data_IF_848992881302
#
_entry.id   IF_848992881302
#
_cell.length_a   1.000
_cell.length_b   1.000
_cell.length_c   1.000
_cell.angle_alpha   90.00
_cell.angle_beta   90.00
_cell.angle_gamma   90.00
#
_symmetry.space_group_name_H-M   'P 1'
#
loop_
_entity.id
_entity.type
_entity.pdbx_description
1 polymer ?
#
# COMPACT_ATOMS: atom_id res chain seq x y z
N UNK A 1 12.25 30.80 -8.84
CA UNK A 1 12.17 29.99 -9.51
C UNK A 1 12.01 28.37 -9.06
N UNK A 2 11.44 27.74 -9.37
CA UNK A 2 11.10 26.01 -9.06
C UNK A 2 12.32 25.73 -9.54
N UNK A 3 13.25 25.15 -8.51
CA UNK A 3 13.83 24.21 -9.13
C UNK A 3 13.78 22.96 -9.51
N UNK A 4 13.99 22.91 -11.40
CA UNK A 4 13.84 21.48 -11.68
C UNK A 4 14.74 20.43 -11.07
N UNK A 5 14.16 19.52 -10.69
CA UNK A 5 15.12 18.36 -10.18
C UNK A 5 14.59 17.48 -11.62
N UNK A 6 15.72 17.20 -11.85
CA UNK A 6 16.21 16.31 -13.20
C UNK A 6 15.75 14.58 -12.78
N UNK A 7 14.70 14.30 -12.95
CA UNK A 7 14.09 12.04 -12.60
C UNK A 7 14.89 12.17 -14.48
N UNK A 8 14.86 10.77 -14.48
CA UNK A 8 14.98 9.85 -15.79
C UNK A 8 13.96 9.16 -16.10
N UNK A 9 13.07 9.07 -14.70
CA UNK A 9 11.87 8.63 -14.86
C UNK A 9 10.21 9.44 -13.89
N UNK A 10 9.08 9.62 -13.99
CA UNK A 10 8.13 10.06 -13.45
C UNK A 10 7.39 9.10 -13.33
N UNK A 11 7.30 8.33 -12.31
CA UNK A 11 5.76 7.84 -12.01
C UNK A 11 4.75 8.48 -11.36
N UNK A 12 3.48 7.99 -12.09
CA UNK A 12 2.40 9.08 -11.11
C UNK A 12 1.41 7.45 -10.52
N UNK A 13 1.17 7.64 -9.50
CA UNK A 13 0.54 6.75 -8.75
C UNK A 13 1.29 5.61 -8.41
N UNK A 14 1.01 5.03 -6.75
CA UNK A 14 1.24 4.19 -6.15
C UNK A 14 0.77 2.73 -6.13
N UNK A 15 -0.23 2.72 -6.85
CA UNK A 15 -0.28 1.39 -7.48
C UNK A 15 0.51 0.37 -7.60
N UNK A 16 0.12 -1.23 -7.67
CA UNK A 16 1.57 -2.09 -7.74
C UNK A 16 2.04 -1.97 -9.20
N UNK A 17 1.10 -1.66 -10.33
CA UNK A 17 2.24 -1.23 -11.29
C UNK A 17 3.20 -0.35 -11.28
N UNK A 18 2.24 0.87 -10.78
CA UNK A 18 3.69 2.18 -10.42
C UNK A 18 4.92 2.12 -9.56
N UNK A 19 4.41 1.17 -8.20
CA UNK A 19 5.26 0.72 -6.99
C UNK A 19 6.44 -0.87 -8.07
N UNK A 20 5.84 -1.17 -8.66
CA UNK A 20 6.84 -2.34 -9.60
C UNK A 20 7.80 -1.33 -10.44
N UNK A 21 7.01 -0.60 -11.40
CA UNK A 21 8.20 0.26 -12.17
C UNK A 21 9.07 0.92 -11.78
N UNK A 22 8.53 1.91 -10.61
CA UNK A 22 9.50 3.03 -9.82
C UNK A 22 10.60 1.99 -9.25
N UNK A 23 9.95 0.68 -8.41
CA UNK A 23 11.66 0.50 -8.25
C UNK A 23 12.34 -0.13 -9.13
N UNK A 24 11.86 -0.92 -10.09
CA UNK A 24 12.57 -1.55 -10.88
C UNK A 24 13.47 -1.04 -11.23
N UNK A 25 13.04 0.56 -12.01
CA UNK A 25 13.68 0.89 -12.92
C UNK A 25 14.89 1.88 -11.54
N UNK A 26 14.50 1.92 -10.79
CA UNK A 26 15.89 3.11 -9.83
C UNK A 26 16.77 1.74 -9.39
N UNK A 27 16.03 0.39 -9.36
CA UNK A 27 17.43 -0.75 -9.34
C UNK A 27 18.10 -0.55 -10.31
N UNK A 28 17.96 -0.74 -11.94
CA UNK A 28 18.62 -0.42 -12.94
C UNK A 28 19.52 1.01 -13.21
N UNK A 29 19.18 1.90 -11.84
CA UNK A 29 20.40 3.20 -11.62
C UNK A 29 19.56 4.47 -12.36
N UNK A 30 18.05 4.62 -12.90
CA UNK A 30 17.83 5.25 -13.27
C UNK A 30 17.31 6.20 -12.06
N UNK A 31 17.14 7.80 -11.84
CA UNK A 31 16.84 8.62 -10.75
C UNK A 31 15.16 8.56 -11.15
N UNK A 32 14.52 8.13 -10.39
CA UNK A 32 12.98 7.56 -10.34
C UNK A 32 12.65 9.18 -9.48
N UNK A 33 11.31 9.56 -9.50
CA UNK A 33 10.19 10.25 -8.85
C UNK A 33 8.88 9.21 -8.58
N UNK A 34 8.11 9.19 -7.71
CA UNK A 34 6.51 8.28 -7.58
C UNK A 34 5.75 9.11 -7.06
N UNK A 35 4.55 9.67 -7.89
CA UNK A 35 4.10 10.82 -7.47
C UNK A 35 2.89 10.30 -7.09
N UNK A 36 2.34 10.42 -5.67
CA UNK A 36 1.20 9.74 -5.08
C UNK A 36 0.49 11.22 -4.10
N UNK A 37 -0.76 10.80 -4.88
CA UNK A 37 -2.05 11.82 -4.05
C UNK A 37 -2.63 11.72 -3.14
N UNK A 38 -2.56 10.10 -2.32
CA UNK A 38 -2.73 10.07 -1.50
C UNK A 38 -1.72 9.64 -0.12
N UNK A 39 -2.08 9.81 1.13
CA UNK A 39 -1.07 9.97 2.22
C UNK A 39 -0.19 8.41 2.30
N UNK A 40 -1.13 7.69 1.87
CA UNK A 40 -0.37 6.22 1.83
C UNK A 40 0.08 5.56 0.48
N UNK A 41 0.91 4.91 -0.05
CA UNK A 41 1.34 3.84 -0.84
C UNK A 41 0.56 2.82 -1.32
N UNK A 42 0.63 2.11 -1.97
CA UNK A 42 0.40 1.27 -2.45
C UNK A 42 -1.47 1.25 -3.23
N UNK A 43 -2.17 2.43 -3.31
CA UNK A 43 -3.20 2.39 -4.60
C UNK A 43 -4.45 1.52 -3.75
N UNK A 44 -5.58 1.55 -4.70
CA UNK A 44 -6.53 0.93 -4.28
C UNK A 44 -6.41 -0.61 -4.03
N UNK A 45 -5.82 -1.24 -4.79
CA UNK A 45 -5.58 -2.82 -4.08
C UNK A 45 -4.79 -2.87 -2.74
N UNK A 46 -4.22 -1.77 -2.07
CA UNK A 46 -3.82 -2.20 -0.94
C UNK A 46 -4.74 -1.76 0.53
N UNK A 47 -5.59 -0.69 0.25
CA UNK A 47 -6.37 0.40 0.96
C UNK A 47 -7.66 0.00 0.87
N UNK A 48 -8.82 0.04 -0.32
CA UNK A 48 -10.03 -0.52 -1.04
C UNK A 48 -10.26 -1.72 -1.97
N UNK A 49 -9.27 -2.47 -1.83
CA UNK A 49 -9.85 -3.72 -2.51
C UNK A 49 -9.24 -4.84 -2.28
N UNK A 50 -8.22 -5.43 -3.10
CA UNK A 50 -8.43 -6.75 -2.84
C UNK A 50 -7.13 -7.54 -1.28
N UNK A 51 -6.15 -6.58 -1.09
CA UNK A 51 -6.19 -6.84 0.35
C UNK A 51 -7.20 -6.88 1.84
N UNK A 52 -7.46 -5.80 1.72
CA UNK A 52 -8.65 -5.47 2.75
C UNK A 52 -9.71 -7.28 2.86
N UNK A 53 -10.19 -7.32 1.39
CA UNK A 53 -10.81 -8.50 1.52
C UNK A 53 -10.50 -9.91 2.04
N UNK A 54 -9.32 -9.92 1.11
CA UNK A 54 -8.87 -10.88 1.61
C UNK A 54 -8.25 -11.17 3.28
N UNK A 55 -8.08 -10.42 3.51
CA UNK A 55 -7.53 -10.13 5.09
C UNK A 55 -8.97 -10.46 5.78
N UNK A 56 -9.76 -9.64 5.86
CA UNK A 56 -11.03 -9.99 6.14
C UNK A 56 -11.68 -11.39 6.29
N UNK A 57 -11.96 -12.12 5.03
CA UNK A 57 -11.68 -13.41 4.35
C UNK A 57 -11.08 -14.50 5.43
N UNK A 58 -10.36 -14.36 5.36
CA UNK A 58 -9.18 -15.02 6.81
C UNK A 58 -9.08 -14.70 7.71
N UNK A 59 -9.64 -13.65 8.37
CA UNK A 59 -9.74 -13.78 9.71
C UNK A 59 -11.12 -14.20 10.44
N UNK A 60 -12.12 -13.83 9.26
CA UNK A 60 -13.04 -14.51 10.06
C UNK A 60 -13.25 -16.29 9.61
N UNK A 61 -13.04 -16.74 8.63
CA UNK A 61 -12.60 -18.15 8.46
C UNK A 61 -11.62 -18.87 9.73
N UNK A 62 -10.40 -18.35 10.24
CA UNK A 62 -9.56 -18.29 10.80
C UNK A 62 -10.53 -18.73 12.32
N UNK A 63 -11.61 -17.46 12.68
CA UNK A 63 -12.21 -17.73 13.52
C UNK A 63 -13.15 -19.04 13.56
N UNK A 64 -13.87 -18.73 12.54
CA UNK A 64 -14.73 -20.07 12.29
C UNK A 64 -14.33 -21.40 12.66
N UNK A 65 -13.04 -21.62 12.38
CA UNK A 65 -12.02 -23.36 12.24
C UNK A 65 -11.49 -23.17 13.58
N UNK A 66 -11.15 -22.25 14.13
CA UNK A 66 -10.65 -22.28 15.54
C UNK A 66 -11.47 -22.27 17.32
N UNK A 67 -12.22 -22.08 16.66
CA UNK A 67 -13.20 -22.40 17.74
C UNK A 67 -13.69 -23.76 18.02
N UNK A 68 -13.47 -24.28 18.98
CA UNK A 68 -13.92 -25.50 19.34
C UNK A 68 -15.67 -24.87 19.93
N UNK A 69 -16.35 -26.10 20.21
CA UNK A 69 -18.05 -26.00 20.96
C UNK A 69 -17.98 -24.79 22.03
N UNK A 70 -17.05 -24.39 22.80
CA UNK A 70 -17.19 -23.61 23.43
C UNK A 70 -17.04 -22.27 23.36
N UNK A 71 -16.57 -21.79 21.77
CA UNK A 71 -16.05 -20.56 21.40
C UNK A 71 -17.35 -19.78 20.48
N UNK A 72 -18.30 -20.18 20.63
CA UNK A 72 -19.76 -19.56 19.83
C UNK A 72 -19.86 -18.49 21.07
N UNK A 73 -19.60 -17.87 22.59
CA UNK A 73 -20.09 -17.32 23.22
C UNK A 73 -19.10 -16.04 23.46
N UNK A 74 -17.63 -15.76 22.63
CA UNK A 74 -17.11 -14.81 22.24
C UNK A 74 -17.70 -14.19 20.78
N UNK A 75 -18.89 -13.24 21.35
CA UNK A 75 -19.50 -12.29 20.22
C UNK A 75 -18.15 -11.45 19.22
N UNK A 76 -17.73 -12.23 18.27
CA UNK A 76 -16.59 -11.30 17.65
C UNK A 76 -17.25 -9.52 17.26
N UNK A 77 -16.96 -8.65 17.54
CA UNK A 77 -17.24 -7.65 16.86
C UNK A 77 -17.10 -7.33 15.56
N UNK A 78 -18.25 -6.83 14.30
CA UNK A 78 -17.30 -6.55 13.38
C UNK A 78 -16.02 -5.19 13.58
N UNK A 79 -16.46 -4.89 14.45
CA UNK A 79 -15.85 -3.34 14.64
C UNK A 79 -14.04 -4.27 14.96
N UNK A 80 -13.78 -5.30 15.66
CA UNK A 80 -12.41 -6.31 16.17
C UNK A 80 -11.96 -6.65 14.61
N UNK A 81 -12.71 -7.17 14.03
CA UNK A 81 -12.18 -7.54 12.29
C UNK A 81 -12.01 -6.49 11.35
N UNK A 82 -12.41 -5.01 11.48
CA UNK A 82 -11.72 -4.06 10.83
C UNK A 82 -10.53 -3.31 11.42
N UNK A 83 -10.34 -3.74 12.91
CA UNK A 83 -9.36 -3.08 13.36
C UNK A 83 -8.30 -4.17 13.26
N UNK A 84 -8.17 -5.31 13.15
CA UNK A 84 -7.03 -6.33 12.56
C UNK A 84 -6.78 -6.25 11.24
N UNK A 85 -7.94 -5.91 9.79
CA UNK A 85 -7.54 -5.80 8.81
C UNK A 85 -6.94 -4.46 8.53
N UNK A 86 -7.33 -3.19 9.52
CA UNK A 86 -6.54 -2.18 9.66
C UNK A 86 -4.94 -1.87 9.69
N UNK A 87 -4.57 -2.75 10.84
CA UNK A 87 -2.93 -3.28 10.90
C UNK A 87 -2.32 -4.11 9.62
N UNK A 88 -3.27 -5.16 9.12
CA UNK A 88 -2.95 -5.81 8.01
C UNK A 88 -1.98 -4.48 6.43
N UNK A 89 -3.60 -3.82 6.69
CA UNK A 89 -3.06 -2.37 5.33
C UNK A 89 -2.00 -1.65 5.83
N UNK A 90 -1.69 -1.28 7.08
CA UNK A 90 -0.72 -0.26 7.76
C UNK A 90 0.82 -1.20 7.76
N UNK A 91 0.84 -2.30 8.05
CA UNK A 91 1.92 -3.26 7.30
C UNK A 91 2.68 -3.22 6.02
N UNK A 92 1.36 -3.37 5.24
CA UNK A 92 1.93 -3.22 3.72
C UNK A 92 2.12 -1.78 3.22
N UNK A 93 1.30 -0.83 3.85
CA UNK A 93 2.02 0.50 3.64
C UNK A 93 3.25 1.34 4.13
N UNK A 94 3.69 0.22 5.37
CA UNK A 94 5.01 0.55 5.58
C UNK A 94 6.19 -0.39 4.88
N UNK A 95 5.87 -1.65 4.89
CA UNK A 95 6.82 -1.89 3.49
C UNK A 95 6.76 -1.77 2.47
N UNK A 96 5.93 -1.29 1.96
CA UNK A 96 5.77 -0.63 0.61
C UNK A 96 7.04 0.67 0.70
N UNK A 97 6.78 1.42 1.51
CA UNK A 97 7.45 2.87 1.89
C UNK A 97 9.18 2.31 1.92
N UNK A 98 9.19 1.31 2.71
CA UNK A 98 10.71 1.09 2.89
C UNK A 98 11.18 0.61 1.93
N UNK A 99 10.17 0.11 1.11
CA UNK A 99 11.05 -0.61 -0.51
C UNK A 99 11.24 0.34 -1.40
N UNK A 100 10.11 1.41 -1.32
CA UNK A 100 10.64 2.65 -2.56
C UNK A 100 11.97 3.45 -1.81
N UNK A 101 11.62 3.83 -0.46
CA UNK A 101 13.23 4.09 0.31
C UNK A 101 14.50 3.35 -0.13
N UNK A 102 14.38 2.26 0.03
CA UNK A 102 16.03 1.27 -0.02
C UNK A 102 15.98 1.29 -1.88
N UNK A 103 14.98 1.58 -2.10
CA UNK A 103 15.59 1.43 -4.48
C UNK A 103 15.89 2.71 -4.61
N UNK A 104 15.91 3.68 -3.71
CA UNK A 104 16.32 5.12 -3.96
C UNK A 104 15.23 6.01 -4.59
N UNK A 105 14.06 5.54 -4.88
CA UNK A 105 12.58 5.93 -5.39
C UNK A 105 12.72 7.26 -4.36
N UNK A 106 12.17 8.52 -5.15
CA UNK A 106 11.31 9.79 -4.32
C UNK A 106 10.58 9.84 -4.61
N UNK A 107 9.72 9.56 -3.38
CA UNK A 107 8.28 9.99 -2.97
C UNK A 107 7.97 11.42 -3.06
N UNK A 108 7.00 12.15 -4.23
CA UNK A 108 6.99 13.29 -3.67
C UNK A 108 4.94 13.15 -3.48
N UNK A 109 4.32 13.55 -2.45
CA UNK A 109 3.03 13.50 -1.73
C UNK A 109 2.58 14.61 -3.16
N UNK A 110 1.26 14.53 -3.64
CA UNK A 110 0.59 15.45 -4.51
C UNK A 110 0.13 14.62 -5.44
N UNK A 111 -0.86 15.66 -6.12
CA UNK A 111 -1.28 15.13 -7.56
C UNK A 111 -0.49 15.56 -8.77
N UNK A 112 -0.12 14.72 -9.13
CA UNK A 112 0.26 15.23 -10.19
C UNK A 112 -0.09 15.74 -11.81
N UNK A 113 0.21 16.33 -12.47
CA UNK A 113 -0.83 16.67 -14.11
C UNK A 113 0.07 17.06 -15.24
N UNK A 114 -0.03 17.10 -15.99
CA UNK A 114 0.74 17.22 -17.37
C UNK A 114 0.12 18.78 -17.67
N UNK A 115 1.89 19.47 -17.75
CA UNK A 115 1.29 20.73 -18.21
C UNK A 115 2.03 21.14 -20.08
N UNK A 116 0.66 20.83 -20.60
CA UNK A 116 0.62 21.17 -22.16
C UNK A 116 1.42 22.62 -22.58
#
# INVERSE_FOLDING_TARGET
MTATQPFDLVVIGSGPAGLHAATHAARGGMRVALCEQQREVGGACVHHGTIPSKALRERAVRRMLGGGPSAVEESVSVADLIGEVSEVIAAHDRYMSRQLERSGVTLIHGRARFEG
#
